data_IF_223216797279
#
_entry.id   IF_223216797279
#
_cell.length_a   1.000
_cell.length_b   1.000
_cell.length_c   1.000
_cell.angle_alpha   90.00
_cell.angle_beta   90.00
_cell.angle_gamma   90.00
#
_symmetry.space_group_name_H-M   'P 1'
#
loop_
_entity.id
_entity.type
_entity.pdbx_description
1 polymer ?
#
# COMPACT_ATOMS: atom_id res chain seq x y z
N UNK A 1 97.96 -12.73 -3.51
CA UNK A 1 96.74 -13.10 -3.55
C UNK A 1 95.41 -12.09 -4.55
N UNK A 2 95.55 -12.92 -5.87
CA UNK A 2 94.28 -12.02 -6.76
C UNK A 2 93.44 -12.05 -6.29
N UNK A 3 92.72 -10.63 -5.97
CA UNK A 3 90.98 -11.09 -5.68
C UNK A 3 90.57 -10.91 -6.86
N UNK A 4 89.88 -11.87 -6.96
CA UNK A 4 88.45 -12.07 -8.42
C UNK A 4 87.86 -11.10 -8.30
N UNK A 5 87.61 -10.36 -9.35
CA UNK A 5 86.29 -9.44 -9.31
C UNK A 5 85.21 -9.85 -9.57
N UNK A 6 84.15 -9.11 -8.52
CA UNK A 6 82.55 -10.26 -8.99
C UNK A 6 82.01 -9.92 -10.57
N UNK A 7 81.69 -10.70 -11.05
CA UNK A 7 80.92 -10.72 -12.56
C UNK A 7 79.69 -9.74 -11.94
N UNK A 8 79.62 -9.14 -13.27
CA UNK A 8 77.84 -8.55 -13.29
C UNK A 8 77.10 -9.16 -12.68
N UNK A 9 76.29 -10.15 -12.96
CA UNK A 9 75.30 -11.15 -12.46
C UNK A 9 75.75 -10.95 -11.02
N UNK A 10 76.48 -11.12 -10.33
CA UNK A 10 76.94 -11.24 -8.83
C UNK A 10 76.61 -9.62 -8.66
N UNK A 11 76.86 -8.58 -8.72
CA UNK A 11 77.07 -7.17 -8.39
C UNK A 11 75.41 -7.20 -8.65
N UNK A 12 74.78 -7.13 -9.93
CA UNK A 12 73.06 -7.10 -9.90
C UNK A 12 72.29 -7.97 -8.54
N UNK A 13 72.34 -9.04 -8.32
CA UNK A 13 72.45 -9.79 -7.16
C UNK A 13 72.47 -9.12 -5.84
N UNK A 14 73.58 -8.69 -5.22
CA UNK A 14 74.22 -8.08 -4.78
C UNK A 14 73.36 -6.78 -4.62
N UNK A 15 73.26 -5.74 -5.54
CA UNK A 15 72.53 -4.61 -5.48
C UNK A 15 70.97 -5.24 -5.71
N UNK A 16 70.36 -5.65 -5.92
CA UNK A 16 68.86 -6.43 -5.43
C UNK A 16 68.53 -6.81 -3.85
N UNK A 17 69.76 -7.41 -3.02
CA UNK A 17 69.76 -7.75 -1.81
C UNK A 17 69.75 -6.40 -0.85
N UNK A 18 70.98 -5.91 -1.41
CA UNK A 18 70.51 -4.69 -0.52
C UNK A 18 69.56 -3.62 -0.57
N UNK A 19 68.76 -3.33 -2.04
CA UNK A 19 67.37 -2.23 -2.52
C UNK A 19 66.24 -3.20 -1.75
N UNK A 20 66.32 -4.82 -1.37
CA UNK A 20 65.81 -5.50 -0.83
C UNK A 20 65.36 -5.37 0.92
N UNK A 21 66.85 -5.10 1.43
CA UNK A 21 67.42 -4.91 2.89
C UNK A 21 66.73 -3.17 3.20
N UNK A 22 67.57 -2.70 2.61
CA UNK A 22 66.83 -1.46 2.09
C UNK A 22 65.52 -0.60 2.78
N UNK A 23 64.69 -1.32 1.31
CA UNK A 23 63.48 -0.95 1.64
C UNK A 23 62.27 -1.87 2.71
N UNK A 24 63.31 -2.86 3.39
CA UNK A 24 62.93 -3.66 4.93
C UNK A 24 63.04 -2.57 5.97
N UNK A 25 64.36 -2.46 5.92
CA UNK A 25 64.13 -1.12 7.24
C UNK A 25 63.49 -0.22 7.16
N UNK A 26 63.43 0.65 6.03
CA UNK A 26 62.97 1.93 5.82
C UNK A 26 61.41 2.17 5.16
N UNK A 27 60.37 0.45 5.20
CA UNK A 27 59.46 0.55 4.71
C UNK A 27 58.50 1.39 5.24
N UNK A 28 58.76 1.75 7.23
CA UNK A 28 57.51 2.78 7.37
C UNK A 28 57.68 4.37 6.91
N UNK A 29 59.07 4.41 6.57
CA UNK A 29 59.37 6.23 5.94
C UNK A 29 59.42 6.33 4.46
N UNK A 30 59.04 4.98 3.94
CA UNK A 30 58.68 5.02 2.54
C UNK A 30 57.22 5.33 2.24
N UNK A 31 56.60 4.12 3.07
CA UNK A 31 55.21 4.63 3.19
C UNK A 31 54.78 5.60 3.21
N UNK A 32 55.11 6.37 4.66
CA UNK A 32 54.67 7.48 5.03
C UNK A 32 55.36 8.35 3.87
N UNK A 33 56.37 9.23 3.60
CA UNK A 33 56.94 10.10 2.15
C UNK A 33 55.67 9.83 0.80
N UNK A 34 55.21 8.35 0.37
CA UNK A 34 54.62 7.99 -0.52
C UNK A 34 52.97 8.54 -0.05
N UNK A 35 52.99 8.47 1.35
CA UNK A 35 51.27 8.87 1.31
C UNK A 35 51.52 10.63 1.68
N UNK A 36 52.68 11.13 1.71
CA UNK A 36 52.45 12.21 1.59
C UNK A 36 52.61 13.25 0.02
N UNK A 37 53.27 12.41 -0.47
CA UNK A 37 53.38 12.70 -1.90
C UNK A 37 51.97 12.42 -2.31
N UNK A 38 51.34 11.78 -2.13
CA UNK A 38 49.86 11.35 -2.48
C UNK A 38 49.40 12.37 -2.68
N UNK A 39 49.50 12.90 -1.36
CA UNK A 39 48.24 14.04 -1.01
C UNK A 39 48.56 15.35 -1.31
N UNK A 40 50.16 15.71 -2.41
CA UNK A 40 50.63 16.66 -2.97
C UNK A 40 49.88 17.25 -4.10
N UNK A 41 49.69 19.01 -3.99
CA UNK A 41 49.34 19.14 -5.45
C UNK A 41 50.18 18.65 -6.60
N UNK A 42 51.29 18.32 -6.44
CA UNK A 42 52.25 18.01 -7.56
C UNK A 42 51.75 16.61 -7.98
N UNK A 43 51.35 15.90 -7.36
CA UNK A 43 51.06 14.46 -7.41
C UNK A 43 49.49 14.23 -8.16
N UNK A 44 48.56 15.78 -7.50
CA UNK A 44 47.20 15.67 -7.79
C UNK A 44 47.25 16.25 -9.33
N UNK A 45 48.17 17.15 -9.87
CA UNK A 45 48.49 18.00 -11.08
C UNK A 45 48.70 16.52 -12.15
N UNK A 46 49.74 16.42 -11.94
CA UNK A 46 50.27 15.08 -12.49
C UNK A 46 49.00 13.76 -12.71
N UNK A 47 48.54 13.68 -12.10
CA UNK A 47 47.22 12.70 -12.68
C UNK A 47 46.46 13.32 -13.13
N UNK A 48 46.18 14.36 -12.70
CA UNK A 48 45.17 15.09 -13.83
C UNK A 48 45.55 15.01 -15.55
N UNK A 49 46.56 15.48 -15.75
CA UNK A 49 47.32 15.62 -16.77
C UNK A 49 47.36 14.38 -17.16
N UNK A 50 47.76 13.14 -16.48
CA UNK A 50 47.55 11.19 -17.34
C UNK A 50 46.86 11.37 -17.45
N UNK A 51 45.46 11.80 -16.72
CA UNK A 51 44.38 11.39 -17.08
C UNK A 51 43.64 11.62 -18.60
N UNK A 52 44.00 12.96 -18.84
CA UNK A 52 43.42 13.45 -19.63
C UNK A 52 44.01 12.69 -21.46
N UNK A 53 45.97 12.87 -20.90
CA UNK A 53 46.72 12.19 -22.11
C UNK A 53 45.99 10.98 -22.56
N UNK A 54 46.03 10.32 -21.56
CA UNK A 54 45.58 8.77 -21.95
C UNK A 54 43.81 8.56 -21.15
N UNK A 55 43.11 9.14 -21.64
CA UNK A 55 41.31 9.35 -21.10
C UNK A 55 41.04 7.93 -22.21
N UNK A 56 41.27 7.74 -23.18
CA UNK A 56 40.89 6.61 -24.01
C UNK A 56 40.99 5.37 -23.36
N UNK A 57 42.29 4.91 -22.77
CA UNK A 57 43.38 4.43 -22.42
C UNK A 57 42.23 3.48 -21.13
N UNK A 58 42.44 4.60 -20.03
CA UNK A 58 42.07 5.10 -18.96
C UNK A 58 40.98 4.17 -18.53
N UNK A 59 39.87 4.43 -20.15
CA UNK A 59 38.24 4.06 -20.25
C UNK A 59 38.25 3.02 -20.56
N UNK A 60 38.82 2.22 -21.35
CA UNK A 60 39.06 0.72 -21.83
C UNK A 60 39.43 0.18 -20.91
N UNK A 61 40.17 0.78 -19.94
CA UNK A 61 40.73 -0.29 -18.92
C UNK A 61 39.86 -0.10 -17.37
N UNK A 62 39.19 0.68 -17.15
CA UNK A 62 38.27 0.49 -16.50
C UNK A 62 36.92 0.19 -16.97
N UNK A 63 36.38 0.18 -18.23
CA UNK A 63 35.26 -1.00 -18.90
C UNK A 63 35.73 -2.32 -18.81
N UNK A 64 36.74 -2.88 -19.49
CA UNK A 64 37.21 -4.24 -18.76
C UNK A 64 37.14 -4.78 -17.61
N UNK A 65 37.85 -3.65 -16.76
CA UNK A 65 37.70 -4.30 -15.55
C UNK A 65 36.15 -4.21 -15.05
N UNK A 66 35.91 -3.44 -15.54
CA UNK A 66 33.96 -3.45 -15.00
C UNK A 66 33.15 -4.69 -15.52
N UNK A 67 33.67 -4.86 -16.30
CA UNK A 67 33.02 -6.26 -17.69
C UNK A 67 33.28 -7.23 -16.54
N UNK A 68 34.31 -7.52 -16.27
CA UNK A 68 34.81 -8.77 -15.52
C UNK A 68 34.75 -9.24 -14.29
N UNK A 69 34.14 -7.67 -13.18
CA UNK A 69 34.05 -7.62 -12.51
C UNK A 69 32.57 -7.32 -11.97
N UNK A 70 31.44 -7.31 -12.72
CA UNK A 70 30.13 -6.65 -12.91
C UNK A 70 29.40 -7.59 -11.79
N UNK A 71 29.66 -9.16 -11.96
CA UNK A 71 28.76 -9.76 -11.16
C UNK A 71 29.23 -9.27 -9.50
N UNK A 72 30.18 -9.56 -9.23
CA UNK A 72 30.83 -8.99 -8.07
C UNK A 72 30.66 -7.99 -7.40
N UNK A 73 30.58 -6.88 -8.31
CA UNK A 73 30.15 -5.50 -7.70
C UNK A 73 28.61 -5.65 -7.27
N UNK A 74 28.05 -6.25 -8.32
CA UNK A 74 26.37 -6.36 -7.88
C UNK A 74 26.34 -7.18 -6.96
N UNK A 75 26.51 -7.80 -7.00
CA UNK A 75 26.08 -9.27 -5.74
C UNK A 75 27.30 -8.36 -3.99
N UNK A 76 27.82 -7.56 -3.95
CA UNK A 76 28.44 -6.82 -3.02
C UNK A 76 27.50 -5.22 -2.96
N UNK A 77 27.09 -5.01 -4.17
CA UNK A 77 26.04 -3.61 -3.94
C UNK A 77 24.43 -4.39 -3.08
N UNK A 78 24.72 -5.23 -3.82
CA UNK A 78 23.10 -6.25 -2.85
C UNK A 78 23.17 -6.90 -1.64
N UNK A 79 24.45 -6.98 -1.73
CA UNK A 79 24.66 -7.66 -0.16
C UNK A 79 25.06 -6.55 0.87
N UNK A 80 25.35 -5.15 0.46
CA UNK A 80 25.12 -4.29 1.41
C UNK A 80 23.86 -3.76 1.44
N UNK A 81 23.16 -3.60 0.26
CA UNK A 81 21.78 -3.33 0.34
C UNK A 81 20.80 -3.93 1.51
N UNK A 82 20.92 -5.72 1.27
CA UNK A 82 20.22 -6.36 2.49
C UNK A 82 21.12 -6.13 3.70
N UNK A 83 22.59 -5.53 3.64
CA UNK A 83 22.98 -5.95 5.29
C UNK A 83 22.19 -5.10 6.10
N UNK A 84 21.85 -3.76 5.81
CA UNK A 84 21.29 -2.69 6.92
C UNK A 84 19.83 -2.44 5.95
N UNK A 85 18.79 -2.94 6.45
CA UNK A 85 17.51 -2.83 6.31
C UNK A 85 16.82 -1.51 6.72
N UNK A 86 17.62 -1.52 8.25
CA UNK A 86 17.03 -0.67 8.96
C UNK A 86 17.46 0.92 9.00
N UNK A 87 18.54 0.77 8.38
CA UNK A 87 18.76 2.44 7.94
C UNK A 87 18.21 2.53 6.85
N UNK A 88 17.87 1.84 5.69
CA UNK A 88 17.07 2.28 4.74
C UNK A 88 15.49 2.56 4.98
N UNK A 89 15.03 2.01 5.98
CA UNK A 89 13.83 2.00 6.44
C UNK A 89 13.78 3.26 7.56
N UNK A 90 14.79 3.95 7.89
CA UNK A 90 14.48 4.66 9.01
C UNK A 90 15.40 6.12 7.86
N UNK A 91 15.57 5.92 6.87
CA UNK A 91 16.31 7.29 5.94
C UNK A 91 14.58 7.40 4.96
N UNK A 92 14.25 6.76 4.65
CA UNK A 92 13.07 6.81 4.14
C UNK A 92 11.93 6.90 4.94
N UNK A 93 11.49 6.79 6.12
CA UNK A 93 10.52 7.34 6.74
C UNK A 93 11.28 8.38 7.12
N UNK A 94 12.29 8.75 7.55
CA UNK A 94 12.86 10.21 7.54
C UNK A 94 12.29 11.87 5.84
N UNK A 95 12.71 10.74 4.90
CA UNK A 95 12.05 11.12 3.54
C UNK A 95 10.51 11.47 3.71
N UNK A 96 9.84 10.24 4.20
CA UNK A 96 8.10 10.43 3.86
C UNK A 96 7.54 11.21 4.94
N UNK A 97 8.66 11.49 6.43
CA UNK A 97 7.74 12.88 7.35
C UNK A 97 7.86 13.95 6.82
N UNK A 98 9.54 14.20 6.12
CA UNK A 98 9.66 15.81 5.56
C UNK A 98 8.60 15.84 4.68
N UNK A 99 8.52 15.30 3.71
CA UNK A 99 7.71 15.03 2.25
C UNK A 99 6.33 14.76 2.17
N UNK A 100 5.74 14.53 3.40
CA UNK A 100 4.33 14.00 4.14
C UNK A 100 3.42 14.57 2.85
N UNK A 101 3.27 16.06 2.61
CA UNK A 101 2.52 16.36 1.79
C UNK A 101 2.75 16.05 0.13
N UNK A 102 3.87 16.32 -0.40
CA UNK A 102 4.47 15.44 -1.44
C UNK A 102 4.01 14.57 -1.63
N UNK A 103 4.47 13.85 -0.96
CA UNK A 103 4.08 12.17 -1.30
C UNK A 103 2.38 11.87 -1.11
N UNK A 104 1.82 12.38 -0.46
CA UNK A 104 0.23 12.24 -0.54
C UNK A 104 -0.43 13.20 -1.79
N UNK A 105 0.32 14.07 -2.21
CA UNK A 105 0.10 15.00 -3.15
C UNK A 105 0.35 14.08 -4.54
N UNK A 106 1.13 13.06 -4.54
CA UNK A 106 1.48 12.52 -6.06
C UNK A 106 0.83 11.01 -6.09
N UNK A 107 0.44 10.61 -4.68
CA UNK A 107 -0.68 9.38 -4.32
C UNK A 107 -1.85 9.97 -5.09
N UNK A 108 -2.53 10.99 -4.58
CA UNK A 108 -3.73 11.40 -4.98
C UNK A 108 -3.82 11.79 -6.93
N UNK A 109 -2.80 12.48 -6.80
CA UNK A 109 -2.54 12.77 -8.63
C UNK A 109 -2.68 11.39 -9.15
N UNK A 110 -1.70 10.12 -8.72
CA UNK A 110 -1.77 9.09 -9.27
C UNK A 110 -3.44 8.53 -9.84
N UNK A 111 -3.84 8.29 -8.65
CA UNK A 111 -5.43 7.88 -8.05
C UNK A 111 -6.64 8.88 -8.84
N UNK A 112 -6.33 10.08 -9.38
CA UNK A 112 -6.81 10.55 -10.08
C UNK A 112 -6.82 10.48 -11.32
N UNK A 113 -5.25 10.07 -11.86
CA UNK A 113 -5.42 9.78 -12.96
C UNK A 113 -5.39 8.33 -13.65
N UNK A 114 -5.23 7.34 -12.61
CA UNK A 114 -5.60 6.05 -12.63
C UNK A 114 -7.07 5.06 -11.67
N UNK A 115 -8.20 6.18 -11.38
CA UNK A 115 -9.56 5.83 -10.71
C UNK A 115 -9.53 4.18 -11.04
N UNK A 116 -9.52 3.52 -12.01
CA UNK A 116 -9.88 1.95 -12.33
C UNK A 116 -8.71 1.31 -11.84
N UNK A 117 -7.41 1.60 -12.05
CA UNK A 117 -6.86 1.04 -11.66
C UNK A 117 -6.59 0.68 -9.92
N UNK A 118 -7.19 1.84 -9.24
CA UNK A 118 -7.25 1.82 -8.05
C UNK A 118 -8.42 0.98 -7.55
N UNK A 119 -9.39 1.51 -8.04
CA UNK A 119 -10.87 0.57 -7.76
C UNK A 119 -10.48 -0.94 -8.18
N UNK A 120 -9.47 -1.24 -9.00
CA UNK A 120 -9.36 -2.80 -9.33
C UNK A 120 -8.40 -3.37 -8.00
N UNK A 121 -7.44 -2.21 -7.86
CA UNK A 121 -6.31 -2.60 -6.79
C UNK A 121 -7.43 -3.44 -5.23
N UNK A 122 -7.98 -1.47 -5.35
CA UNK A 122 -8.60 -2.10 -3.85
C UNK A 122 -9.72 -3.03 -3.93
N UNK A 123 -10.71 -3.53 -4.82
CA UNK A 123 -11.43 -5.12 -4.63
C UNK A 123 -10.74 -5.96 -4.63
N UNK A 124 -9.32 -6.15 -5.15
CA UNK A 124 -8.42 -7.23 -5.18
C UNK A 124 -8.36 -7.19 -3.32
N UNK A 125 -7.46 -6.40 -2.69
CA UNK A 125 -7.32 -5.92 -1.57
C UNK A 125 -8.02 -6.40 -1.11
N UNK A 126 -9.71 -5.49 -0.54
CA UNK A 126 -10.92 -6.45 0.13
C UNK A 126 -11.14 -7.86 -0.39
N UNK A 127 -10.80 -8.20 -1.61
CA UNK A 127 -11.35 -9.80 -1.64
C UNK A 127 -10.34 -10.77 -0.19
N UNK A 128 -9.20 -10.25 -1.02
CA UNK A 128 -7.98 -11.46 -0.24
C UNK A 128 -7.97 -10.87 1.31
N UNK A 129 -8.65 -9.68 2.23
CA UNK A 129 -8.38 -9.58 3.22
C UNK A 129 -10.28 -8.91 3.74
N UNK A 130 -10.71 -9.93 3.06
CA UNK A 130 -12.47 -9.76 3.36
C UNK A 130 -12.94 -9.68 4.61
N UNK A 131 -12.36 -11.00 5.42
CA UNK A 131 -12.80 -11.02 6.87
C UNK A 131 -12.13 -10.27 8.02
N UNK A 132 -10.95 -10.02 7.80
CA UNK A 132 -10.30 -9.31 8.57
C UNK A 132 -10.58 -7.45 8.62
N UNK A 133 -10.80 -7.06 7.21
CA UNK A 133 -11.44 -5.89 7.41
C UNK A 133 -13.15 -5.81 7.39
N UNK A 134 -13.84 -6.81 7.30
CA UNK A 134 -15.00 -7.02 8.06
C UNK A 134 -15.08 -6.47 9.56
N UNK A 135 -13.89 -7.49 9.67
CA UNK A 135 -14.20 -7.33 11.30
C UNK A 135 -13.51 -6.82 12.04
N UNK A 136 -12.80 -5.60 11.42
CA UNK A 136 -12.18 -4.37 12.01
C UNK A 136 -13.74 -3.25 12.36
N UNK A 137 -13.72 -3.58 11.10
CA UNK A 137 -15.39 -2.36 10.47
C UNK A 137 -16.59 -2.59 11.71
N UNK A 138 -16.55 -4.41 11.72
CA UNK A 138 -17.30 -4.44 12.73
C UNK A 138 -16.98 -3.82 14.13
N UNK A 139 -15.60 -4.36 15.13
CA UNK A 139 -15.23 -3.53 15.94
C UNK A 139 -15.22 -1.98 16.31
N UNK A 140 -14.66 -1.40 15.12
CA UNK A 140 -15.05 0.33 15.25
C UNK A 140 -16.09 0.37 15.61
N UNK A 141 -17.01 -0.03 15.00
CA UNK A 141 -18.61 -0.12 14.92
C UNK A 141 -18.79 -0.25 16.37
N UNK A 142 -18.73 -1.30 17.32
CA UNK A 142 -18.84 -1.60 18.54
C UNK A 142 -18.15 -0.67 19.00
N UNK A 143 -16.95 -0.70 19.20
CA UNK A 143 -15.95 0.03 20.23
C UNK A 143 -16.62 2.16 20.21
N UNK A 144 -17.25 2.62 19.17
CA UNK A 144 -17.56 3.42 18.34
C UNK A 144 -18.85 4.18 18.56
N UNK A 145 -20.30 3.87 18.85
CA UNK A 145 -21.81 3.85 18.80
C UNK A 145 -21.73 5.08 18.94
N UNK A 146 -21.50 5.94 19.61
CA UNK A 146 -21.76 7.43 19.26
C UNK A 146 -21.54 8.21 18.50
N UNK A 147 -19.98 8.37 18.15
CA UNK A 147 -19.27 8.64 16.73
C UNK A 147 -20.14 8.13 15.25
N UNK A 148 -20.59 6.87 15.78
CA UNK A 148 -21.33 6.37 14.64
C UNK A 148 -22.98 7.56 14.38
N UNK A 149 -23.34 7.36 15.32
CA UNK A 149 -24.52 7.92 15.69
C UNK A 149 -24.72 9.62 14.70
N UNK A 150 -23.09 9.80 15.46
CA UNK A 150 -22.52 11.39 15.26
C UNK A 150 -22.53 11.74 13.57
N UNK A 151 -21.58 10.88 13.08
CA UNK A 151 -21.45 10.34 11.54
C UNK A 151 -23.15 10.29 11.19
N UNK A 152 -23.69 9.36 10.86
CA UNK A 152 -25.17 9.18 10.25
C UNK A 152 -25.93 10.55 10.47
N UNK A 153 -25.74 11.18 11.92
CA UNK A 153 -26.90 12.39 11.93
C UNK A 153 -26.35 13.74 11.25
N UNK A 154 -24.72 13.96 10.92
CA UNK A 154 -24.22 14.75 10.24
C UNK A 154 -24.40 14.66 9.09
N UNK A 155 -24.54 13.00 8.45
CA UNK A 155 -24.56 12.87 6.90
C UNK A 155 -26.16 12.90 6.82
N UNK A 156 -27.07 12.68 7.35
CA UNK A 156 -28.45 13.60 7.29
C UNK A 156 -28.43 14.81 6.84
N UNK A 157 -27.80 15.44 7.55
CA UNK A 157 -28.00 17.13 7.98
C UNK A 157 -27.27 17.51 6.66
N UNK A 158 -25.97 17.25 6.14
CA UNK A 158 -25.57 17.69 5.04
C UNK A 158 -26.40 17.03 3.23
N UNK A 159 -27.17 15.89 3.54
CA UNK A 159 -27.55 15.27 2.61
C UNK A 159 -29.52 15.30 2.43
N UNK A 160 -29.90 16.33 3.04
CA UNK A 160 -31.29 16.34 3.07
C UNK A 160 -32.58 16.13 2.04
N UNK A 161 -31.59 16.55 0.41
CA UNK A 161 -32.21 15.99 -0.87
C UNK A 161 -32.01 14.27 -0.99
N UNK A 162 -30.93 13.84 -0.53
CA UNK A 162 -30.94 12.55 -0.95
C UNK A 162 -32.05 11.23 0.30
N UNK A 163 -32.01 11.87 1.44
CA UNK A 163 -33.01 11.52 2.56
C UNK A 163 -34.68 11.41 1.95
N UNK A 164 -35.03 13.07 1.11
CA UNK A 164 -36.39 13.15 0.75
C UNK A 164 -36.56 11.85 -0.05
N UNK A 165 -35.59 12.50 -1.48
CA UNK A 165 -35.73 11.41 -2.24
C UNK A 165 -35.86 10.24 -2.24
N UNK A 166 -35.17 9.24 -1.34
CA UNK A 166 -35.50 8.03 -0.78
C UNK A 166 -36.77 7.64 -0.37
N UNK A 167 -37.32 8.91 1.11
CA UNK A 167 -38.78 8.60 1.21
C UNK A 167 -40.01 8.68 -0.14
N UNK A 168 -39.34 9.56 -1.09
CA UNK A 168 -40.52 9.44 -2.19
C UNK A 168 -40.32 8.26 -3.10
N UNK A 169 -39.00 7.69 -3.05
CA UNK A 169 -39.15 6.87 -3.61
C UNK A 169 -39.57 5.58 -3.30
N UNK A 170 -39.73 5.22 -1.74
CA UNK A 170 -40.67 4.15 -1.23
C UNK A 170 -41.85 4.47 -1.20
N UNK A 171 -42.58 5.62 -0.81
CA UNK A 171 -43.90 6.01 -0.66
C UNK A 171 -44.28 5.53 -2.23
N UNK A 172 -43.78 5.69 -3.34
CA UNK A 172 -43.95 5.53 -4.96
C UNK A 172 -44.59 4.17 -5.23
N UNK A 173 -43.51 2.97 -4.69
CA UNK A 173 -43.23 2.35 -4.20
C UNK A 173 -44.80 1.62 -3.72
N UNK A 174 -44.81 1.60 -2.59
CA UNK A 174 -46.34 1.27 -1.72
C UNK A 174 -47.18 1.61 -2.53
N UNK A 175 -47.38 3.07 -3.09
CA UNK A 175 -48.05 3.12 -3.35
C UNK A 175 -49.12 2.21 -4.93
N UNK A 176 -47.85 2.17 -5.42
CA UNK A 176 -47.73 1.00 -6.96
C UNK A 176 -48.25 -0.05 -6.59
N UNK A 177 -47.97 -0.40 -5.05
CA UNK A 177 -47.97 -2.23 -4.95
C UNK A 177 -49.37 -2.11 -3.99
N UNK A 178 -49.95 -1.31 -4.25
CA UNK A 178 -51.13 -1.00 -3.71
C UNK A 178 -52.37 -1.06 -4.53
N UNK A 179 -53.02 -2.30 -4.93
CA UNK A 179 -53.88 -2.36 -5.93
C UNK A 179 -55.17 -2.11 -5.48
N UNK A 180 -56.10 -1.33 -6.07
CA UNK A 180 -57.63 -0.61 -6.07
C UNK A 180 -58.12 -1.18 -5.34
N UNK A 181 -58.24 -2.46 -5.42
CA UNK A 181 -59.28 -3.83 -4.61
C UNK A 181 -58.89 -3.18 -3.08
N UNK A 182 -57.33 -2.89 -2.84
CA UNK A 182 -56.80 -3.57 -1.07
C UNK A 182 -57.71 -2.44 -0.07
N UNK A 183 -58.31 -3.20 0.61
CA UNK A 183 -59.31 -2.53 1.95
C UNK A 183 -58.54 -1.69 2.68
N UNK A 184 -58.59 -0.21 2.91
CA UNK A 184 -57.74 0.58 3.69
C UNK A 184 -58.48 0.46 4.89
N UNK A 185 -59.07 -0.05 5.48
CA UNK A 185 -59.39 0.04 7.34
C UNK A 185 -58.98 -1.31 7.39
N UNK A 186 -58.64 -1.92 6.38
CA UNK A 186 -57.99 -3.72 6.97
C UNK A 186 -56.07 -3.03 7.10
N UNK A 187 -55.57 -2.80 6.28
CA UNK A 187 -54.48 -1.99 6.34
C UNK A 187 -54.37 -1.12 7.50
N UNK A 188 -55.29 -0.02 8.26
CA UNK A 188 -54.91 0.67 9.06
C UNK A 188 -54.93 -0.28 10.04
N UNK A 189 -56.15 -0.91 10.51
CA UNK A 189 -55.55 -1.96 11.69
C UNK A 189 -54.41 -2.81 11.90
N UNK A 190 -53.76 -3.26 10.60
CA UNK A 190 -52.63 -3.76 11.11
C UNK A 190 -51.76 -2.45 11.25
N UNK A 191 -51.63 -1.40 10.97
CA UNK A 191 -50.76 -0.51 11.21
C UNK A 191 -51.28 -0.42 12.82
N UNK A 192 -52.49 0.00 13.45
CA UNK A 192 -52.76 -0.03 14.42
C UNK A 192 -52.31 -0.75 15.51
N UNK A 193 -52.42 -2.44 15.27
CA UNK A 193 -51.74 -3.64 16.29
C UNK A 193 -50.40 -3.28 16.36
N UNK A 194 -49.61 -2.98 15.36
CA UNK A 194 -48.32 -2.62 14.90
C UNK A 194 -47.84 -1.35 16.34
N UNK A 195 -48.57 -0.67 16.22
CA UNK A 195 -48.48 0.53 17.15
C UNK A 195 -48.99 -0.02 18.11
N UNK A 196 -49.76 -0.52 18.86
CA UNK A 196 -50.36 -0.95 20.19
C UNK A 196 -49.10 -2.10 20.45
N UNK A 197 -48.81 -2.82 19.81
CA UNK A 197 -47.52 -3.68 19.82
C UNK A 197 -45.91 -3.12 20.33
N UNK A 198 -45.90 -1.86 19.91
CA UNK A 198 -44.50 -1.23 19.63
C UNK A 198 -43.79 -2.19 18.27
N UNK A 199 -44.53 -2.64 17.59
CA UNK A 199 -43.85 -3.43 16.62
C UNK A 199 -43.66 -2.92 15.33
N UNK A 200 -43.50 -3.24 13.98
CA UNK A 200 -42.99 -2.78 12.29
C UNK A 200 -43.51 -3.22 11.61
N UNK A 201 -44.04 -2.73 10.57
CA UNK A 201 -45.02 -3.43 9.52
C UNK A 201 -43.86 -3.74 8.53
N UNK A 202 -43.64 -5.01 7.99
CA UNK A 202 -43.22 -5.63 7.16
C UNK A 202 -44.17 -6.35 5.93
N UNK A 203 -43.28 -6.70 4.82
CA UNK A 203 -44.11 -7.40 3.71
C UNK A 203 -43.12 -8.49 4.13
N UNK A 204 -44.58 -9.66 4.00
CA UNK A 204 -43.88 -11.17 3.85
C UNK A 204 -43.42 -11.22 2.37
N UNK A 205 -43.67 -10.85 1.55
CA UNK A 205 -43.08 -11.02 -0.42
C UNK A 205 -42.74 -9.46 -0.36
N UNK A 206 -41.50 -9.26 0.10
CA UNK A 206 -41.32 -8.02 -0.60
C UNK A 206 -41.50 -7.23 -1.95
N UNK A 207 -41.73 -6.11 -1.65
CA UNK A 207 -42.13 -5.14 -2.67
C UNK A 207 -41.27 -4.74 -3.75
N UNK A 208 -40.16 -5.20 -3.44
CA UNK A 208 -38.64 -4.60 -4.03
C UNK A 208 -37.86 -6.40 -4.09
N UNK A 209 -37.60 -6.70 -4.83
CA UNK A 209 -36.88 -8.82 -5.03
C UNK A 209 -36.50 -8.34 -6.68
N UNK A 210 -35.24 -9.19 -6.91
CA UNK A 210 -35.34 -9.73 -7.75
C UNK A 210 -35.80 -10.39 -8.54
N UNK A 211 -36.86 -11.96 -7.97
CA UNK A 211 -37.64 -12.98 -8.51
C UNK A 211 -38.66 -12.34 -7.86
N UNK A 212 -39.44 -11.32 -7.61
CA UNK A 212 -40.72 -11.15 -6.47
C UNK A 212 -41.43 -9.74 -6.64
N UNK A 213 -42.24 -9.54 -6.87
CA UNK A 213 -42.44 -8.08 -6.33
C UNK A 213 -44.37 -8.51 -5.23
N UNK A 214 -43.85 -8.40 -4.15
CA UNK A 214 -44.88 -8.14 -3.46
C UNK A 214 -46.21 -7.08 -3.61
N UNK A 215 -47.59 -7.39 -2.88
CA UNK A 215 -48.22 -5.98 -3.11
C UNK A 215 -48.64 -5.36 -1.54
N UNK A 216 -49.24 -4.78 -1.34
CA UNK A 216 -49.43 -3.94 -0.36
C UNK A 216 -50.81 -4.14 0.58
N UNK A 217 -51.23 -5.32 0.54
CA UNK A 217 -52.31 -5.92 0.97
C UNK A 217 -52.26 -6.36 2.58
N UNK A 218 -53.29 -6.53 3.15
CA UNK A 218 -53.41 -7.15 4.89
C UNK A 218 -52.43 -8.59 4.79
N UNK A 219 -53.12 -9.17 3.68
CA UNK A 219 -52.43 -10.68 3.40
C UNK A 219 -50.90 -10.73 3.30
N UNK A 220 -50.31 -9.78 2.82
CA UNK A 220 -49.03 -9.75 2.35
C UNK A 220 -48.26 -8.68 4.04
N UNK A 221 -48.96 -8.75 5.06
CA UNK A 221 -48.20 -7.91 6.14
C UNK A 221 -47.43 -8.66 7.15
N UNK A 222 -47.00 -8.36 7.95
CA UNK A 222 -46.64 -8.93 8.86
C UNK A 222 -45.67 -8.12 10.13
N UNK A 223 -46.30 -8.21 11.44
CA UNK A 223 -45.56 -7.28 12.72
C UNK A 223 -43.98 -8.23 13.17
N UNK A 224 -43.34 -7.22 13.15
CA UNK A 224 -41.79 -7.65 13.32
C UNK A 224 -41.27 -6.68 14.60
N UNK A 225 -40.64 -6.78 15.02
CA UNK A 225 -39.67 -5.78 15.92
C UNK A 225 -38.93 -5.46 14.91
N UNK A 226 -38.49 -4.20 15.34
CA UNK A 226 -37.34 -3.12 14.72
C UNK A 226 -36.40 -3.71 14.04
N UNK A 227 -35.37 -4.82 15.13
CA UNK A 227 -34.46 -5.51 14.65
C UNK A 227 -34.68 -6.61 13.80
N UNK A 228 -35.87 -7.74 14.04
CA UNK A 228 -36.00 -8.56 13.32
C UNK A 228 -36.99 -7.82 11.49
N UNK A 229 -36.94 -6.59 11.25
CA UNK A 229 -37.50 -6.46 10.21
C UNK A 229 -36.05 -5.54 9.41
N UNK A 230 -35.24 -5.35 10.00
CA UNK A 230 -34.12 -4.20 9.71
C UNK A 230 -33.05 -5.92 9.06
N UNK A 231 -33.07 -7.12 9.34
CA UNK A 231 -32.03 -8.49 9.49
C UNK A 231 -32.87 -8.76 8.08
N UNK A 232 -34.16 -8.91 8.30
CA UNK A 232 -35.12 -9.42 7.08
C UNK A 232 -35.06 -8.40 5.72
N UNK A 233 -35.13 -7.11 5.65
CA UNK A 233 -34.96 -6.11 4.57
C UNK A 233 -35.49 -7.16 3.35
N UNK A 234 -34.74 -6.85 2.32
CA UNK A 234 -35.83 -7.15 1.00
C UNK A 234 -35.94 -8.37 0.48
N UNK A 235 -35.29 -9.27 1.58
CA UNK A 235 -34.57 -10.69 1.21
C UNK A 235 -36.15 -11.93 1.05
N UNK A 236 -36.28 -12.66 -0.14
CA UNK A 236 -37.12 -13.58 -0.33
C UNK A 236 -36.49 -15.19 -0.31
N UNK A 237 -36.57 -16.14 0.16
CA UNK A 237 -36.42 -17.36 0.29
C UNK A 237 -37.86 -18.03 -0.25
N UNK A 238 -37.66 -18.63 -1.56
CA UNK A 238 -38.99 -19.33 -1.80
C UNK A 238 -39.29 -20.40 -0.97
N UNK A 239 -38.03 -21.18 -0.65
CA UNK A 239 -38.58 -23.02 -0.04
C UNK A 239 -39.06 -22.04 1.52
N UNK A 240 -38.42 -21.23 1.94
CA UNK A 240 -39.02 -20.92 3.70
C UNK A 240 -40.71 -20.71 3.37
N UNK A 241 -40.67 -19.84 2.32
CA UNK A 241 -42.36 -19.49 1.80
C UNK A 241 -42.95 -20.25 1.76
N UNK A 242 -42.63 -21.35 1.03
CA UNK A 242 -43.79 -22.47 0.35
C UNK A 242 -43.66 -23.41 1.52
N UNK A 243 -42.82 -23.63 2.46
CA UNK A 243 -43.14 -24.42 3.93
C UNK A 243 -44.03 -23.42 4.48
N UNK A 244 -43.91 -22.45 4.68
CA UNK A 244 -45.14 -21.56 5.49
C UNK A 244 -46.29 -21.35 5.01
N UNK A 245 -46.99 -21.66 4.23
CA UNK A 245 -48.15 -22.04 3.95
C UNK A 245 -48.98 -22.90 3.98
#
# INVERSE_FOLDING_TARGET
MQTATPSEAERKDAKAAYDRAYRAKNRAKIKAAKAEWNKSATKKAYDAQYRKEHAVEVKAYKDAWYAENRERISAEAKAAHLADPEKRRAKSAEYNRRNAELVRAKTRAWAAANPEKKKAGDRAYFKANRETVLAQAKAWRDANPERKAQNDAAWVKANPLKVKLTKARRRQRVRHATPAWADRRELDAVYTEADRQNLTVDHIIPLKHKLVCGLHVPANLQLLTRSENCRKSNKFDPEVYLASQ
#
